data_IF_253985868295
#
_entry.id   IF_253985868295
#
_cell.length_a   1.000
_cell.length_b   1.000
_cell.length_c   1.000
_cell.angle_alpha   90.00
_cell.angle_beta   90.00
_cell.angle_gamma   90.00
#
_symmetry.space_group_name_H-M   'P 1'
#
loop_
_entity.id
_entity.type
_entity.pdbx_description
1 polymer ?
#
# COMPACT_ATOMS: atom_id res chain seq x y z
N UNK A 1 -7.08 -22.84 -5.16
CA UNK A 1 -5.73 -21.99 -4.56
C UNK A 1 -6.99 -21.21 -3.23
N UNK A 2 -8.41 -20.98 -2.82
CA UNK A 2 -9.17 -21.08 -1.85
C UNK A 2 -8.91 -21.88 -0.53
N UNK A 3 -8.73 -23.09 -1.10
CA UNK A 3 -8.57 -23.74 0.05
C UNK A 3 -7.27 -23.82 0.94
N UNK A 4 -6.31 -23.41 -0.05
CA UNK A 4 -4.85 -23.66 0.78
C UNK A 4 -4.39 -21.82 0.80
N UNK A 5 -4.86 -21.27 0.17
CA UNK A 5 -4.37 -19.74 0.26
C UNK A 5 -5.26 -19.19 1.33
N UNK A 6 -5.07 -18.26 2.15
CA UNK A 6 -6.05 -17.52 3.49
C UNK A 6 -6.24 -16.12 2.94
N UNK A 7 -7.98 -15.46 3.29
CA UNK A 7 -8.27 -14.56 2.80
C UNK A 7 -7.39 -13.18 3.70
N UNK A 8 -6.82 -11.91 3.34
CA UNK A 8 -5.98 -11.20 3.50
C UNK A 8 -6.44 -11.17 4.81
N UNK A 9 -7.80 -10.80 5.23
CA UNK A 9 -8.14 -10.56 6.78
C UNK A 9 -7.99 -11.80 7.89
N UNK A 10 -7.29 -12.73 7.31
CA UNK A 10 -7.50 -14.23 7.92
C UNK A 10 -5.42 -14.25 8.04
N UNK A 11 -4.79 -14.04 6.76
CA UNK A 11 -3.42 -13.39 6.28
C UNK A 11 -2.48 -12.44 7.27
N UNK A 12 -3.13 -11.27 7.47
CA UNK A 12 -2.14 -10.56 8.25
C UNK A 12 -2.62 -10.54 9.73
N UNK A 13 -3.57 -11.49 9.94
CA UNK A 13 -3.56 -11.61 11.95
C UNK A 13 -2.30 -11.99 12.17
N UNK A 14 -1.17 -12.80 11.63
CA UNK A 14 -0.31 -13.41 11.72
C UNK A 14 0.93 -12.99 11.01
N UNK A 15 0.66 -12.35 9.60
CA UNK A 15 1.96 -11.62 9.39
C UNK A 15 1.86 -10.06 9.31
N UNK A 16 1.38 -9.59 10.49
CA UNK A 16 1.49 -8.36 11.06
C UNK A 16 3.19 -8.28 11.49
N UNK A 17 3.14 -9.53 12.10
CA UNK A 17 4.51 -9.47 12.51
C UNK A 17 5.42 -9.18 11.98
N UNK A 18 5.44 -9.73 10.57
CA UNK A 18 6.70 -9.52 10.37
C UNK A 18 6.13 -8.48 8.96
N UNK A 19 5.19 -7.74 8.80
CA UNK A 19 5.06 -6.27 8.03
C UNK A 19 5.24 -5.75 8.42
N UNK A 20 5.48 -5.10 9.36
CA UNK A 20 5.13 -3.60 10.12
C UNK A 20 6.56 -3.65 11.36
N UNK A 21 7.53 -2.79 11.70
CA UNK A 21 8.46 -2.66 12.11
C UNK A 21 8.34 -1.87 13.46
N UNK A 22 7.41 -1.58 13.29
CA UNK A 22 6.94 -0.43 14.79
C UNK A 22 5.97 -1.21 15.73
N UNK A 23 6.03 -0.64 17.07
CA UNK A 23 5.05 -1.30 17.83
C UNK A 23 4.06 -2.14 17.76
N UNK A 24 3.82 -3.15 18.11
CA UNK A 24 3.06 -4.14 17.67
C UNK A 24 1.53 -3.85 18.45
N UNK A 25 1.21 -3.04 19.10
CA UNK A 25 0.32 -2.43 20.17
C UNK A 25 -0.14 -1.35 19.65
N UNK A 26 0.37 -0.79 18.46
CA UNK A 26 0.05 0.51 18.22
C UNK A 26 -1.59 0.28 17.46
N UNK A 27 -1.72 1.38 16.85
CA UNK A 27 -2.79 1.73 15.79
C UNK A 27 -2.93 1.19 14.84
N UNK A 28 -1.55 1.30 13.97
CA UNK A 28 -1.30 0.85 12.65
C UNK A 28 -1.28 -0.85 12.87
N UNK A 29 -0.65 -1.50 13.85
CA UNK A 29 -0.09 -2.32 13.77
C UNK A 29 -1.15 -3.33 13.96
N UNK A 30 -2.47 -2.58 14.54
CA UNK A 30 -4.08 -3.21 14.93
C UNK A 30 -4.64 -3.27 13.22
N UNK A 31 -4.35 -1.56 13.03
CA UNK A 31 -5.21 -1.62 11.55
C UNK A 31 -4.65 -2.85 10.34
N UNK A 32 -3.66 -2.90 10.54
CA UNK A 32 -2.66 -4.38 9.80
C UNK A 32 -3.78 -5.52 9.79
N UNK A 33 -3.24 -6.05 11.21
CA UNK A 33 -4.09 -7.15 11.96
C UNK A 33 -5.35 -7.63 11.52
N UNK A 34 -6.31 -6.54 11.56
CA UNK A 34 -7.67 -6.42 11.19
C UNK A 34 -8.13 -6.02 9.47
N UNK A 35 -7.03 -5.78 8.56
CA UNK A 35 -7.22 -5.46 7.53
C UNK A 35 -8.36 -4.29 7.19
N UNK A 36 -8.47 -3.37 8.40
CA UNK A 36 -9.89 -2.38 8.19
C UNK A 36 -9.48 -1.24 7.20
N UNK A 37 -10.17 -1.17 6.06
CA UNK A 37 -10.54 0.15 5.50
C UNK A 37 -10.90 1.74 5.50
N UNK A 38 -11.37 1.12 6.86
CA UNK A 38 -11.75 2.41 7.40
C UNK A 38 -10.77 3.62 8.43
N UNK A 39 -9.10 3.07 8.41
CA UNK A 39 -8.50 3.32 9.11
C UNK A 39 -7.19 4.18 8.65
N UNK A 40 -6.46 4.68 8.78
CA UNK A 40 -5.62 5.31 8.38
C UNK A 40 -4.42 4.49 7.51
N UNK A 41 -3.76 4.99 6.44
CA UNK A 41 -3.62 3.92 5.17
C UNK A 41 -2.33 3.33 5.35
N UNK A 42 -2.25 2.30 5.19
CA UNK A 42 -0.65 1.78 5.29
C UNK A 42 -0.42 0.92 4.19
N UNK A 43 0.21 1.28 3.66
CA UNK A 43 0.48 0.91 1.81
C UNK A 43 2.25 0.50 1.45
N UNK A 44 2.18 -0.96 1.47
CA UNK A 44 3.73 -1.01 1.12
C UNK A 44 4.05 -1.31 -0.54
N UNK A 45 5.16 -0.24 -0.84
CA UNK A 45 5.64 -0.28 -2.30
C UNK A 45 6.62 -1.21 -2.76
N UNK A 46 6.45 -2.13 -3.94
CA UNK A 46 7.26 -3.50 -4.30
C UNK A 46 8.22 -2.73 -5.37
N UNK A 47 7.77 -1.95 -6.21
CA UNK A 47 8.14 -1.50 -7.60
C UNK A 47 7.78 -0.45 -8.05
N UNK A 48 8.25 0.39 -8.88
CA UNK A 48 8.04 1.43 -9.70
C UNK A 48 8.07 1.00 -10.94
N UNK A 49 6.92 0.98 -11.71
CA UNK A 49 6.87 0.73 -12.97
C UNK A 49 6.70 2.12 -14.17
N UNK A 50 7.43 2.27 -15.20
CA UNK A 50 7.55 3.54 -15.60
C UNK A 50 5.88 3.71 -16.64
N UNK A 51 5.53 4.72 -16.59
CA UNK A 51 4.34 4.97 -16.72
C UNK A 51 4.46 5.14 -18.80
N UNK A 52 5.85 5.44 -19.26
CA UNK A 52 5.76 5.13 -20.55
C UNK A 52 6.96 5.25 -20.83
N UNK A 53 7.27 4.33 -22.04
CA UNK A 53 9.18 4.16 -22.15
C UNK A 53 9.53 5.58 -22.55
N UNK A 54 8.66 7.03 -22.81
CA UNK A 54 9.00 8.34 -23.22
C UNK A 54 9.16 9.17 -21.76
N UNK A 55 8.42 8.65 -20.62
CA UNK A 55 8.25 9.78 -19.40
C UNK A 55 9.39 8.90 -18.45
N UNK A 56 10.49 9.67 -18.76
CA UNK A 56 11.58 9.94 -17.30
C UNK A 56 10.95 10.24 -16.12
N UNK A 57 9.74 10.54 -16.16
CA UNK A 57 9.44 11.42 -14.68
C UNK A 57 8.15 11.02 -14.05
N UNK A 58 7.40 9.93 -14.59
CA UNK A 58 6.02 9.58 -14.16
C UNK A 58 6.40 8.14 -14.06
N UNK A 59 6.19 7.65 -12.45
CA UNK A 59 5.89 6.14 -12.16
C UNK A 59 4.44 5.64 -11.47
N UNK A 60 4.42 4.89 -12.12
CA UNK A 60 2.85 4.10 -11.14
C UNK A 60 3.81 2.89 -10.42
N UNK A 61 3.23 3.44 -9.15
CA UNK A 61 4.05 2.76 -8.03
C UNK A 61 2.73 1.11 -7.95
N UNK A 62 3.63 0.17 -8.18
CA UNK A 62 2.83 -0.93 -7.71
C UNK A 62 3.04 -1.31 -6.00
N UNK A 63 2.29 -1.52 -5.13
CA UNK A 63 2.36 -1.54 -3.72
C UNK A 63 0.88 -2.68 -3.46
N UNK A 64 0.76 -2.87 -1.94
CA UNK A 64 -0.36 -3.37 -1.68
C UNK A 64 -1.04 -2.40 -0.84
N UNK A 65 -2.15 -2.85 -0.21
CA UNK A 65 -2.83 -1.70 0.54
C UNK A 65 -2.98 -2.74 2.15
N UNK A 66 -2.71 -2.28 3.02
CA UNK A 66 -2.55 -3.30 4.31
C UNK A 66 -3.86 -3.06 5.04
N UNK A 67 -3.57 -1.37 5.29
CA UNK A 67 -4.56 -1.14 5.80
C UNK A 67 -5.35 0.23 5.42
N UNK A 68 -6.51 0.74 5.76
CA UNK A 68 -7.09 2.40 5.10
C UNK A 68 -7.71 1.61 3.53
N UNK A 69 -7.66 2.78 2.95
CA UNK A 69 -8.15 2.85 1.47
C UNK A 69 -6.96 3.88 0.49
N UNK A 70 -6.46 3.82 -0.46
CA UNK A 70 -6.07 4.84 -0.95
C UNK A 70 -7.44 5.28 -2.10
N UNK A 71 -7.10 6.42 -2.72
CA UNK A 71 -7.79 7.54 -3.47
C UNK A 71 -7.27 8.34 -4.18
N UNK A 72 -7.96 8.22 -5.58
CA UNK A 72 -7.06 9.28 -6.02
C UNK A 72 -7.23 10.85 -5.35
N UNK A 73 -6.39 11.87 -5.20
CA UNK A 73 -6.39 13.33 -4.72
C UNK A 73 -6.22 13.21 -3.13
N UNK A 74 -6.00 11.78 -2.89
CA UNK A 74 -5.45 11.95 -1.52
C UNK A 74 -3.80 12.33 -1.13
N UNK A 75 -3.73 12.91 0.18
CA UNK A 75 -2.14 13.65 0.30
C UNK A 75 -1.84 12.30 0.97
N UNK A 76 -0.98 12.02 1.16
CA UNK A 76 -0.18 10.52 1.28
C UNK A 76 1.51 11.06 2.37
N UNK A 77 1.68 10.51 3.28
CA UNK A 77 2.79 10.41 3.61
C UNK A 77 3.65 9.27 3.10
N UNK A 78 4.87 9.55 2.56
CA UNK A 78 5.96 8.14 1.99
C UNK A 78 7.24 8.34 2.81
N UNK A 79 6.83 7.08 3.45
CA UNK A 79 7.94 6.65 3.98
C UNK A 79 9.22 6.08 2.81
N UNK A 80 10.66 6.75 3.04
CA UNK A 80 11.58 5.96 2.60
C UNK A 80 12.07 5.08 3.07
N UNK A 81 13.61 4.53 2.13
CA UNK A 81 13.70 3.31 3.04
C UNK A 81 15.12 3.76 4.06
N UNK A 82 15.17 4.71 4.36
CA UNK A 82 16.08 5.05 5.59
C UNK A 82 15.37 5.65 6.59
N UNK A 83 14.18 5.67 6.27
CA UNK A 83 13.52 6.60 7.36
C UNK A 83 13.49 6.75 9.12
N UNK A 84 14.26 5.26 9.14
CA UNK A 84 14.41 4.75 10.79
C UNK A 84 15.60 5.58 10.95
N UNK A 85 16.45 5.92 10.45
CA UNK A 85 17.89 6.59 10.84
C UNK A 85 17.55 7.90 10.62
N UNK A 86 17.48 8.51 9.28
CA UNK A 86 17.58 9.83 8.67
C UNK A 86 16.29 10.48 8.21
N UNK A 87 15.19 9.46 9.05
CA UNK A 87 13.83 10.70 8.59
C UNK A 87 12.99 10.75 7.27
N UNK A 88 13.46 9.83 6.80
CA UNK A 88 13.97 10.42 5.09
C UNK A 88 12.08 10.06 4.69
N UNK A 89 11.18 11.21 4.33
CA UNK A 89 9.93 11.45 4.87
C UNK A 89 9.64 12.49 3.89
N UNK A 90 8.58 12.07 2.76
CA UNK A 90 8.51 13.05 1.78
C UNK A 90 6.34 12.97 1.90
N UNK A 91 5.89 14.07 1.49
CA UNK A 91 3.99 13.90 1.66
C UNK A 91 4.13 14.52 0.31
N UNK A 92 3.48 13.22 -0.29
CA UNK A 92 2.54 13.38 -2.21
C UNK A 92 1.39 13.74 -1.86
N UNK A 93 1.02 13.85 -3.38
CA UNK A 93 -0.61 13.67 -3.51
C UNK A 93 -0.60 12.93 -4.61
N UNK A 94 -1.72 11.55 -4.30
CA UNK A 94 -2.12 10.10 -5.30
C UNK A 94 -2.68 10.98 -6.47
N UNK A 95 -2.10 11.16 -7.58
CA UNK A 95 -3.11 11.68 -8.84
C UNK A 95 -4.20 10.42 -9.09
N UNK A 96 -3.42 9.85 -9.48
CA UNK A 96 -4.18 8.59 -9.90
C UNK A 96 -4.16 6.98 -8.93
N UNK A 97 -5.45 6.67 -9.22
CA UNK A 97 -5.24 5.24 -8.22
C UNK A 97 -5.90 4.08 -9.30
N UNK A 98 -4.81 2.87 -9.80
CA UNK A 98 -5.17 1.95 -10.42
C UNK A 98 -5.21 0.51 -10.08
N UNK A 99 -5.80 -0.24 -11.21
CA UNK A 99 -5.59 -2.09 -10.35
C UNK A 99 -4.43 -2.16 -12.14
N UNK A 100 -3.31 -2.73 -12.09
CA UNK A 100 -2.52 -3.44 -12.68
C UNK A 100 -3.17 -5.14 -12.97
N UNK A 101 -3.72 -4.84 -14.71
CA UNK A 101 -4.09 -5.71 -15.51
C UNK A 101 -2.94 -6.12 -16.35
N UNK A 102 -1.89 -7.52 -16.45
CA UNK A 102 -1.10 -7.47 -16.90
C UNK A 102 -0.29 -6.16 -17.39
N UNK A 103 -0.26 -5.77 -18.80
CA UNK A 103 0.83 -4.60 -19.26
C UNK A 103 -0.48 -3.39 -18.32
N UNK A 104 -2.11 -3.33 -18.88
CA UNK A 104 -3.21 -2.20 -18.82
C UNK A 104 -3.50 -2.23 -17.55
N UNK A 105 -3.36 -0.87 -16.90
CA UNK A 105 -3.83 -0.25 -15.84
C UNK A 105 -5.27 0.26 -16.01
N UNK A 106 -6.17 -0.25 -15.14
CA UNK A 106 -7.79 -0.19 -14.80
C UNK A 106 -7.82 1.15 -14.00
N UNK A 107 -7.70 2.11 -14.28
CA UNK A 107 -8.19 3.36 -13.34
C UNK A 107 -9.42 3.13 -12.49
N UNK A 108 -8.97 3.52 -11.56
CA UNK A 108 -10.67 3.35 -10.24
C UNK A 108 -10.42 4.39 -9.45
N UNK A 109 -11.09 4.54 -8.63
CA UNK A 109 -11.48 6.24 -8.08
C UNK A 109 -10.81 5.15 -6.62
N UNK A 110 -10.46 4.56 -5.82
CA UNK A 110 -10.06 4.03 -4.57
C UNK A 110 -9.72 2.26 -4.61
N UNK A 111 -8.85 2.21 -3.74
CA UNK A 111 -8.62 0.85 -3.45
C UNK A 111 -8.53 0.55 -2.21
N UNK A 112 -9.19 -0.30 -1.82
CA UNK A 112 -9.22 -0.91 -0.16
C UNK A 112 -7.91 -1.91 0.66
N UNK A 113 -7.90 -1.83 1.75
CA UNK A 113 -6.86 -2.74 2.08
C UNK A 113 -7.20 -4.39 1.47
N UNK A 114 -6.46 -5.30 1.41
CA UNK A 114 -6.02 -6.38 0.80
C UNK A 114 -6.06 -6.81 -0.15
N UNK A 115 -6.20 -5.56 -1.03
CA UNK A 115 -5.77 -5.49 -2.72
C UNK A 115 -3.91 -5.60 -3.18
N UNK A 116 -4.00 -5.41 -4.52
CA UNK A 116 -2.62 -4.96 -5.20
C UNK A 116 -3.05 -4.61 -6.48
#
# INVERSE_FOLDING_TARGET
>A
MVFHLPSPCVAQKYRVEILYEGPKDDKFAEAIRNCNPNVPLMLYVSKMIPASDDDMGRFWVLGRVFAGRVSTGMKVGVLGSNYAEEKDFSVTIVEKTAICIGKKQGIVKNVPCGNT
#
